data_IF_814957380190
#
_entry.id   IF_814957380190
#
_cell.length_a   1.000
_cell.length_b   1.000
_cell.length_c   1.000
_cell.angle_alpha   90.00
_cell.angle_beta   90.00
_cell.angle_gamma   90.00
#
_symmetry.space_group_name_H-M   'P 1'
#
loop_
_entity.id
_entity.type
_entity.pdbx_description
1 polymer ?
#
# COMPACT_ATOMS: atom_id res chain seq x y z
N UNK A 1 -16.77 -14.68 -16.26
CA UNK A 1 -15.72 -13.78 -16.91
C UNK A 1 -15.41 -13.64 -14.51
N UNK A 2 -14.20 -13.72 -14.16
CA UNK A 2 -14.14 -13.43 -12.90
C UNK A 2 -12.68 -12.77 -12.79
N UNK A 3 -12.59 -11.18 -12.36
CA UNK A 3 -11.43 -10.50 -12.38
C UNK A 3 -11.12 -10.75 -11.09
N UNK A 4 -9.71 -10.64 -10.47
CA UNK A 4 -9.43 -10.56 -9.05
C UNK A 4 -8.06 -8.99 -9.82
N UNK A 5 -8.14 -8.16 -7.99
CA UNK A 5 -7.14 -7.33 -8.00
C UNK A 5 -6.98 -6.20 -8.75
N UNK A 6 -6.55 -6.17 -9.82
CA UNK A 6 -6.90 -5.36 -10.95
C UNK A 6 -7.31 -5.54 -12.28
N UNK A 7 -8.93 -4.82 -11.65
CA UNK A 7 -10.18 -4.57 -12.47
C UNK A 7 -10.25 -4.05 -13.97
N UNK A 8 -10.36 -4.30 -14.94
CA UNK A 8 -10.72 -3.20 -16.25
C UNK A 8 -11.62 -2.77 -15.83
N UNK A 9 -12.04 -1.48 -16.28
CA UNK A 9 -13.14 -0.49 -16.43
C UNK A 9 -13.94 -1.16 -17.12
N UNK A 10 -14.16 -1.30 -17.97
CA UNK A 10 -15.04 -1.59 -19.14
C UNK A 10 -15.55 -3.22 -20.05
N UNK A 11 -15.51 -3.96 -18.79
CA UNK A 11 -15.38 -5.07 -19.04
C UNK A 11 -16.67 -5.87 -17.85
N UNK A 12 -17.86 -6.45 -18.31
CA UNK A 12 -18.60 -6.52 -17.57
C UNK A 12 -18.47 -8.15 -17.09
N UNK A 13 -18.26 -8.05 -15.25
CA UNK A 13 -17.35 -9.60 -15.08
C UNK A 13 -18.06 -9.46 -13.34
N UNK A 14 -17.72 -10.34 -12.98
CA UNK A 14 -17.96 -10.65 -11.49
C UNK A 14 -16.28 -10.22 -11.28
N UNK A 15 -16.27 -9.64 -10.13
CA UNK A 15 -14.81 -8.93 -9.19
C UNK A 15 -14.77 -9.49 -8.00
N UNK A 16 -13.34 -9.67 -7.66
CA UNK A 16 -13.16 -10.02 -6.27
C UNK A 16 -11.60 -8.77 -6.07
N UNK A 17 -11.52 -8.29 -5.19
CA UNK A 17 -10.62 -7.19 -4.72
C UNK A 17 -10.55 -6.99 -3.34
N UNK A 18 -9.47 -6.26 -3.08
CA UNK A 18 -8.82 -5.87 -1.48
C UNK A 18 -9.33 -4.21 -1.49
N UNK A 19 -9.66 -3.89 -0.85
CA UNK A 19 -9.91 -2.83 -0.28
C UNK A 19 -8.78 -1.71 -0.30
N UNK A 20 -8.30 -1.20 -1.04
CA UNK A 20 -6.78 -0.72 -1.30
C UNK A 20 -7.08 0.50 -0.65
N UNK A 21 -8.01 1.60 -0.46
CA UNK A 21 -8.50 2.59 -0.28
C UNK A 21 -8.43 2.50 1.43
N UNK A 22 -9.56 1.60 1.96
CA UNK A 22 -9.29 1.58 3.69
C UNK A 22 -7.75 0.88 4.08
N UNK A 23 -7.32 0.02 3.51
CA UNK A 23 -5.96 -0.49 3.28
C UNK A 23 -4.86 1.09 3.61
N UNK A 24 -4.28 1.46 2.90
CA UNK A 24 -3.83 2.60 2.59
C UNK A 24 -4.18 4.47 3.73
N UNK A 25 -5.44 4.12 4.10
CA UNK A 25 -6.03 5.18 4.66
C UNK A 25 -5.95 4.06 6.43
N UNK A 26 -6.31 3.46 6.49
CA UNK A 26 -5.66 2.87 8.09
C UNK A 26 -4.22 2.91 8.14
N UNK A 27 -3.09 2.64 7.02
CA UNK A 27 -1.94 2.57 7.42
C UNK A 27 -1.58 3.96 8.00
N UNK A 28 -1.85 5.14 6.85
CA UNK A 28 -1.47 6.32 7.32
C UNK A 28 -2.03 6.99 8.69
N UNK A 29 -3.26 6.30 9.02
CA UNK A 29 -3.74 6.95 10.43
C UNK A 29 -2.77 5.86 11.51
N UNK A 30 -2.52 4.78 11.39
CA UNK A 30 -1.33 4.24 12.06
C UNK A 30 0.04 5.11 12.40
N UNK A 31 0.95 5.62 11.72
CA UNK A 31 1.70 6.35 11.82
C UNK A 31 1.13 7.78 12.66
N UNK A 32 0.21 8.37 11.80
CA UNK A 32 -0.52 9.60 12.72
C UNK A 32 -0.71 9.29 13.86
N UNK A 33 -1.52 8.16 14.45
CA UNK A 33 -1.75 7.53 15.88
C UNK A 33 -0.09 7.74 17.17
N UNK A 34 0.67 6.92 15.90
CA UNK A 34 2.15 6.80 16.56
C UNK A 34 2.86 8.39 16.77
N UNK A 35 2.36 9.46 16.18
CA UNK A 35 2.83 11.16 16.41
C UNK A 35 3.95 11.46 14.93
N UNK A 36 3.76 10.77 14.33
CA UNK A 36 4.29 11.20 12.75
C UNK A 36 2.90 12.15 12.63
N UNK A 37 4.09 13.47 11.67
CA UNK A 37 3.04 14.47 10.87
C UNK A 37 3.14 14.64 9.53
N UNK A 38 4.23 14.35 9.15
CA UNK A 38 4.95 14.34 7.39
C UNK A 38 5.30 12.97 6.95
N UNK A 39 4.51 12.69 6.61
CA UNK A 39 3.88 11.50 5.83
C UNK A 39 4.03 11.54 4.23
N UNK A 40 5.31 11.16 3.59
CA UNK A 40 5.07 10.46 2.60
C UNK A 40 4.35 9.82 1.71
N UNK A 41 4.35 9.98 0.66
CA UNK A 41 3.68 8.56 -0.21
C UNK A 41 4.80 7.67 -0.75
N UNK A 42 5.60 6.68 -1.29
CA UNK A 42 6.03 6.30 -2.76
C UNK A 42 5.53 5.35 -3.18
N UNK A 43 4.81 5.47 -4.45
CA UNK A 43 3.89 5.38 -5.56
C UNK A 43 4.52 5.12 -6.73
N UNK A 44 3.58 4.15 -7.73
CA UNK A 44 4.48 4.40 -9.00
C UNK A 44 2.98 4.72 -10.41
N UNK A 45 3.00 5.21 -11.43
CA UNK A 45 1.66 5.58 -12.24
C UNK A 45 0.58 5.07 -11.93
N UNK A 46 -0.57 5.98 -11.65
CA UNK A 46 -1.78 5.70 -11.09
C UNK A 46 -2.80 5.35 -12.09
N UNK A 47 -2.30 4.94 -13.82
CA UNK A 47 -3.32 4.52 -14.28
C UNK A 47 -3.95 2.99 -13.98
N UNK A 48 -3.49 2.18 -12.97
CA UNK A 48 -4.27 0.90 -12.62
C UNK A 48 -4.68 1.65 -11.01
N UNK A 49 -6.08 1.06 -11.22
CA UNK A 49 -7.04 1.16 -9.93
C UNK A 49 -6.66 1.03 -8.50
N UNK A 50 -6.15 -0.05 -8.34
CA UNK A 50 -5.29 -0.33 -7.42
C UNK A 50 -4.52 0.73 -6.80
N UNK A 51 -3.71 1.10 -7.41
CA UNK A 51 -2.42 2.27 -6.83
C UNK A 51 -3.37 4.02 -6.67
N UNK A 52 -4.02 3.94 -7.45
CA UNK A 52 -5.24 4.91 -7.57
C UNK A 52 -5.65 5.31 -5.65
N UNK A 53 -6.55 4.00 -5.56
CA UNK A 53 -7.10 3.67 -4.64
C UNK A 53 -6.22 3.93 -2.93
N UNK A 54 -4.93 3.57 -3.02
CA UNK A 54 -4.18 3.56 -2.25
C UNK A 54 -3.90 5.22 -2.30
N UNK A 55 -3.43 5.96 -2.72
CA UNK A 55 -3.42 7.44 -3.39
C UNK A 55 -4.41 7.98 -2.22
N UNK A 56 -5.58 7.56 -2.88
CA UNK A 56 -6.88 8.04 -2.22
C UNK A 56 -7.34 8.12 -0.85
N UNK A 57 -6.85 6.78 -0.47
CA UNK A 57 -6.97 6.79 0.97
C UNK A 57 -5.67 7.61 1.66
N UNK A 58 -4.70 7.47 1.10
CA UNK A 58 -3.79 8.36 1.89
C UNK A 58 -4.35 9.65 1.99
N UNK A 59 -4.59 10.19 0.72
CA UNK A 59 -4.64 11.58 0.75
C UNK A 59 -5.91 11.96 1.68
N UNK A 60 -6.88 11.18 1.92
CA UNK A 60 -7.90 11.19 2.71
C UNK A 60 -7.82 10.83 4.01
N UNK A 61 -7.05 10.19 4.57
CA UNK A 61 -6.37 10.11 5.93
C UNK A 61 -5.29 11.38 6.13
N UNK A 62 -4.82 12.17 5.75
CA UNK A 62 -4.05 13.54 5.68
C UNK A 62 -5.00 14.32 6.11
N UNK A 63 -6.28 14.56 5.47
CA UNK A 63 -7.24 15.50 5.23
C UNK A 63 -7.80 15.26 6.58
N UNK A 64 -8.31 14.10 6.83
CA UNK A 64 -9.43 13.79 7.66
C UNK A 64 -8.59 14.35 9.38
N UNK A 65 -6.69 14.21 9.37
CA UNK A 65 -6.50 14.70 10.48
C UNK A 65 -5.86 16.05 10.97
N UNK A 66 -6.07 16.62 9.57
CA UNK A 66 -5.89 18.23 9.11
C UNK A 66 -4.51 18.64 9.22
N UNK A 67 -3.92 17.14 8.87
CA UNK A 67 -2.26 17.77 7.76
C UNK A 67 -2.03 18.18 7.05
N UNK A 68 -0.95 18.66 6.65
CA UNK A 68 -0.93 19.57 5.14
C UNK A 68 -0.45 18.31 4.00
N UNK A 69 -1.40 17.91 3.10
CA UNK A 69 -0.84 17.29 1.91
C UNK A 69 0.58 18.61 0.99
N UNK A 70 1.69 17.84 1.22
CA UNK A 70 2.65 18.41 0.99
C UNK A 70 3.32 17.48 -0.89
N UNK A 71 2.51 18.10 -2.06
CA UNK A 71 2.58 17.46 -3.12
C UNK A 71 4.91 17.13 -3.35
N UNK A 72 5.72 17.78 -3.17
CA UNK A 72 6.64 16.99 -2.56
C UNK A 72 7.08 15.43 -2.18
N UNK A 73 5.87 15.49 -1.21
CA UNK A 73 6.37 14.31 -0.35
C UNK A 73 5.34 12.70 -1.40
N UNK A 74 5.03 13.49 -2.31
CA UNK A 74 4.50 11.87 -3.23
C UNK A 74 5.27 12.00 -4.25
N UNK A 75 6.16 10.53 -4.27
CA UNK A 75 7.07 10.76 -5.34
C UNK A 75 6.60 9.10 -6.20
N UNK A 76 6.41 9.33 -7.50
CA UNK A 76 5.88 8.55 -8.46
C UNK A 76 7.17 8.10 -8.68
N UNK A 77 7.61 6.77 -8.90
CA UNK A 77 8.73 6.02 -9.59
C UNK A 77 8.11 5.01 -10.88
N UNK A 78 9.03 4.69 -11.53
CA UNK A 78 8.84 4.31 -12.84
C UNK A 78 8.05 2.78 -12.33
N UNK A 79 8.32 1.96 -11.63
CA UNK A 79 8.15 0.58 -11.25
C UNK A 79 8.03 0.39 -9.74
N UNK A 80 7.50 -1.06 -9.18
CA UNK A 80 7.27 -1.17 -7.78
C UNK A 80 8.53 -2.01 -7.44
N UNK A 81 9.84 -2.16 -7.60
CA UNK A 81 11.17 -2.54 -7.17
C UNK A 81 11.78 -1.62 -5.58
N UNK A 82 12.86 -2.50 -5.27
CA UNK A 82 13.42 -1.61 -3.89
C UNK A 82 13.98 -0.93 -4.74
N UNK A 83 14.90 -1.02 -5.93
CA UNK A 83 15.67 0.00 -6.48
C UNK A 83 14.94 1.71 -6.75
N UNK A 84 13.74 1.43 -6.96
CA UNK A 84 12.78 2.72 -6.98
C UNK A 84 12.21 3.00 -5.74
N UNK A 85 11.88 2.56 -4.41
CA UNK A 85 11.83 2.22 -3.66
C UNK A 85 13.22 3.06 -2.68
N UNK A 86 14.43 2.57 -3.32
CA UNK A 86 15.76 3.34 -2.85
C UNK A 86 15.65 4.57 -3.30
N UNK A 87 15.90 4.73 -4.31
CA UNK A 87 15.43 6.25 -5.31
C UNK A 87 14.48 6.97 -4.75
N UNK A 88 12.98 7.15 -4.28
CA UNK A 88 12.09 7.76 -3.68
C UNK A 88 12.66 7.67 -2.50
N UNK A 89 13.30 7.14 -1.56
CA UNK A 89 13.34 7.69 0.03
C UNK A 89 14.79 8.32 -0.05
N UNK A 90 15.87 8.05 -1.52
CA UNK A 90 16.68 9.20 -1.49
C UNK A 90 16.54 10.84 -1.75
N UNK A 91 15.29 10.83 -2.75
CA UNK A 91 14.62 11.71 -3.17
C UNK A 91 13.92 12.98 -2.11
N UNK A 92 13.00 12.32 -0.95
CA UNK A 92 12.27 12.42 -0.21
C UNK A 92 13.46 12.98 1.39
N UNK A 93 14.75 12.49 1.67
CA UNK A 93 15.33 12.82 2.11
C UNK A 93 16.37 13.81 1.98
N UNK A 94 16.27 14.03 0.81
CA UNK A 94 17.18 15.31 -0.19
C UNK A 94 16.23 16.53 0.01
N UNK A 95 15.15 16.94 0.35
CA UNK A 95 14.24 17.88 0.68
C UNK A 95 14.72 18.63 1.64
N UNK A 96 14.15 19.96 1.36
CA UNK A 96 14.45 21.35 2.52
C UNK A 96 13.59 20.40 3.82
N UNK A 97 12.44 20.42 3.80
CA UNK A 97 11.94 19.61 4.99
C UNK A 97 11.83 18.36 4.70
N UNK A 98 12.11 17.30 5.43
CA UNK A 98 12.35 15.45 5.32
C UNK A 98 10.97 15.24 5.95
N UNK A 99 10.67 14.36 5.65
CA UNK A 99 9.39 13.68 5.67
C UNK A 99 9.34 12.58 7.18
N UNK A 100 9.15 12.46 8.35
CA UNK A 100 8.75 11.63 9.29
C UNK A 100 8.15 10.16 9.33
N UNK A 101 7.49 9.94 8.02
CA UNK A 101 7.00 8.78 7.99
C UNK A 101 7.03 8.38 5.96
N UNK A 102 7.18 7.10 6.05
CA UNK A 102 6.92 6.88 4.49
C UNK A 102 6.09 5.71 4.39
N UNK A 103 4.95 5.89 3.54
CA UNK A 103 4.06 4.79 3.02
C UNK A 103 4.75 4.36 1.78
N UNK A 104 4.52 3.10 1.35
CA UNK A 104 5.19 2.99 0.06
C UNK A 104 4.02 1.61 -0.82
N UNK A 105 3.88 2.26 -1.87
CA UNK A 105 2.75 1.27 -2.48
C UNK A 105 2.97 -0.18 -2.70
N UNK A 106 4.01 -0.94 -2.17
CA UNK A 106 4.39 -2.13 -2.11
C UNK A 106 5.44 -2.15 -1.01
N UNK A 107 5.50 -4.13 -0.72
CA UNK A 107 6.48 -3.85 0.28
C UNK A 107 8.12 -4.09 -0.15
N UNK A 108 8.16 -4.52 -2.08
CA UNK A 108 9.58 -3.96 -2.27
C UNK A 108 10.14 -2.27 -2.47
N UNK A 109 9.09 -2.09 -2.58
CA UNK A 109 9.41 -0.17 -2.47
C UNK A 109 9.84 0.31 -0.86
N UNK A 110 8.78 -0.63 0.08
CA UNK A 110 9.47 -0.44 1.18
C UNK A 110 10.76 -0.92 1.73
N UNK A 111 10.91 -1.47 1.44
CA UNK A 111 12.09 -2.65 1.77
C UNK A 111 13.21 -1.97 0.89
N UNK A 112 13.23 -0.99 -0.15
CA UNK A 112 14.24 -0.32 -1.11
C UNK A 112 14.39 0.91 0.07
N UNK A 113 13.32 1.43 0.70
CA UNK A 113 13.49 3.18 1.27
C UNK A 113 14.09 2.67 2.88
N UNK A 114 13.51 1.41 3.15
CA UNK A 114 14.46 1.29 4.73
C UNK A 114 16.09 1.01 4.02
N UNK A 115 16.24 0.30 3.20
CA UNK A 115 17.89 -0.05 2.82
C UNK A 115 18.32 1.73 2.30
N UNK A 116 18.10 2.25 1.84
CA UNK A 116 18.32 3.80 1.69
C UNK A 116 18.15 4.75 3.21
N UNK A 117 17.26 4.85 4.00
CA UNK A 117 17.58 4.92 5.36
C UNK A 117 18.30 4.63 6.42
N UNK A 118 18.71 3.34 6.10
CA UNK A 118 19.81 2.50 6.91
C UNK A 118 20.88 2.97 6.05
N UNK A 119 21.35 3.55 5.32
CA UNK A 119 22.69 3.57 4.81
C UNK A 119 23.12 5.13 4.83
N UNK A 120 21.97 5.69 5.21
CA UNK A 120 22.45 7.40 5.69
C UNK A 120 22.12 7.54 7.15
N UNK A 121 21.90 6.25 7.81
CA UNK A 121 22.05 6.55 9.51
C UNK A 121 20.94 7.04 10.04
N UNK A 122 19.51 6.58 8.96
CA UNK A 122 18.74 7.33 9.75
C UNK A 122 18.00 6.15 10.56
N UNK A 123 17.13 6.52 11.82
CA UNK A 123 16.57 5.39 12.97
C UNK A 123 15.30 4.92 12.49
N UNK A 124 14.87 3.84 12.08
CA UNK A 124 13.60 3.35 11.91
C UNK A 124 13.04 2.41 12.96
N UNK A 125 11.97 2.68 13.63
CA UNK A 125 11.40 3.78 13.15
C UNK A 125 11.16 5.01 14.11
N UNK A 126 12.48 5.26 14.71
CA UNK A 126 12.40 6.54 15.94
C UNK A 126 12.35 7.63 14.96
N UNK A 127 13.07 7.95 13.70
CA UNK A 127 13.13 9.34 13.08
C UNK A 127 12.15 9.19 11.96
N UNK A 128 12.12 8.01 11.11
CA UNK A 128 11.36 7.81 9.98
C UNK A 128 10.78 6.39 9.98
N UNK A 129 9.16 6.45 10.38
CA UNK A 129 8.73 5.16 10.11
C UNK A 129 8.27 4.73 8.68
N UNK A 130 8.11 3.53 8.59
CA UNK A 130 8.01 2.99 7.36
C UNK A 130 6.64 1.86 7.22
N UNK A 131 6.04 1.86 6.10
CA UNK A 131 4.60 0.87 6.03
C UNK A 131 4.59 0.38 4.68
N UNK A 132 4.97 -1.00 4.40
CA UNK A 132 4.58 -1.02 3.40
C UNK A 132 2.88 -2.35 2.75
N UNK A 133 3.26 -2.51 2.01
CA UNK A 133 1.66 -3.32 1.49
C UNK A 133 2.24 -4.47 0.81
N UNK A 134 1.08 -5.78 1.13
CA UNK A 134 0.86 -6.92 0.66
C UNK A 134 1.26 -8.15 1.51
N UNK A 135 2.05 -7.97 2.53
CA UNK A 135 2.87 -8.40 3.42
C UNK A 135 3.22 -10.06 2.64
N UNK A 136 4.37 -9.95 1.77
CA UNK A 136 5.21 -10.59 1.48
C UNK A 136 6.15 -11.40 2.15
N UNK A 137 7.18 -12.85 1.75
CA UNK A 137 8.06 -12.95 3.09
C UNK A 137 9.41 -12.25 3.34
N UNK A 138 9.64 -11.30 2.54
CA UNK A 138 10.21 -10.45 2.62
C UNK A 138 10.02 -9.66 4.29
N UNK A 139 8.82 -9.41 4.48
CA UNK A 139 8.57 -8.50 5.41
C UNK A 139 9.60 -8.73 6.92
N UNK A 140 9.27 -10.11 7.07
CA UNK A 140 9.93 -10.34 7.93
C UNK A 140 10.93 -10.60 8.07
N UNK A 141 12.06 -10.47 6.95
CA UNK A 141 13.54 -11.13 6.53
C UNK A 141 13.82 -9.42 6.66
N UNK A 142 13.09 -8.05 6.24
CA UNK A 142 13.85 -7.14 6.42
C UNK A 142 14.64 -6.95 8.26
N UNK A 143 15.18 -5.90 8.04
CA UNK A 143 15.80 -5.35 9.14
C UNK A 143 15.88 -3.89 8.96
N UNK A 144 14.80 -2.91 10.04
CA UNK A 144 13.43 -3.64 10.63
C UNK A 144 12.25 -4.61 9.79
N UNK A 145 12.10 -5.80 10.71
CA UNK A 145 10.78 -6.44 10.54
C UNK A 145 9.91 -5.24 9.84
N UNK A 146 9.03 -5.47 8.44
CA UNK A 146 8.40 -4.12 7.73
C UNK A 146 6.93 -4.29 8.51
N UNK A 147 6.33 -3.09 8.77
CA UNK A 147 4.86 -3.07 9.31
C UNK A 147 4.20 -2.82 7.56
N UNK A 148 3.28 -3.70 7.37
CA UNK A 148 2.34 -4.00 6.30
C UNK A 148 1.16 -4.18 6.15
N UNK A 149 0.05 -3.17 5.32
CA UNK A 149 -1.17 -3.54 4.94
C UNK A 149 -1.34 -5.21 4.24
N UNK A 150 -1.38 -5.88 4.98
CA UNK A 150 -1.50 -7.04 4.35
C UNK A 150 -2.69 -7.66 3.60
N UNK A 151 -2.69 -8.42 2.49
CA UNK A 151 -3.82 -8.48 1.87
C UNK A 151 -4.27 -10.02 2.06
N UNK A 152 -5.55 -10.66 2.06
CA UNK A 152 -6.16 -11.68 2.63
C UNK A 152 -6.33 -12.68 1.61
N UNK A 153 -4.68 -13.25 0.99
CA UNK A 153 -5.01 -13.93 -0.54
C UNK A 153 -5.58 -15.09 -0.42
N UNK A 154 -5.83 -15.96 0.85
CA UNK A 154 -6.55 -17.13 0.80
C UNK A 154 -8.00 -16.52 0.72
N UNK A 155 -8.41 -15.28 1.48
CA UNK A 155 -9.85 -15.10 0.78
C UNK A 155 -10.06 -14.72 -0.11
N UNK A 156 -9.78 -13.87 -0.75
CA UNK A 156 -9.56 -14.09 -2.17
C UNK A 156 -9.59 -14.84 -3.33
N UNK A 157 -8.36 -15.90 -3.06
CA UNK A 157 -8.42 -17.28 -3.53
C UNK A 157 -10.30 -17.64 -3.55
N UNK A 158 -10.58 -18.05 -2.74
CA UNK A 158 -11.90 -18.69 -2.15
C UNK A 158 -12.89 -17.59 -2.85
N UNK A 159 -12.96 -16.59 -3.01
CA UNK A 159 -14.53 -15.50 -3.23
C UNK A 159 -13.66 -16.06 -4.86
N UNK A 160 -12.79 -16.20 -5.40
CA UNK A 160 -12.82 -15.70 -7.17
C UNK A 160 -13.14 -17.21 -7.21
N UNK A 161 -12.99 -18.81 -6.52
CA UNK A 161 -13.02 -19.66 -6.93
C UNK A 161 -14.30 -19.88 -6.44
N UNK A 162 -15.04 -19.11 -6.10
CA UNK A 162 -16.84 -19.81 -5.74
C UNK A 162 -17.39 -18.66 -6.69
N UNK A 163 -17.10 -17.67 -7.25
CA UNK A 163 -17.84 -16.92 -8.33
C UNK A 163 -17.22 -17.99 -10.02
N UNK A 164 -16.38 -18.46 -9.85
CA UNK A 164 -16.02 -18.70 -11.09
C UNK A 164 -17.25 -20.20 -11.01
N UNK A 165 -16.87 -21.20 -10.09
CA UNK A 165 -18.06 -22.40 -9.77
C UNK A 165 -19.22 -22.13 -9.46
N UNK A 166 -20.33 -20.76 -9.84
CA UNK A 166 -21.50 -20.36 -9.66
C UNK A 166 -21.78 -20.33 -10.90
N UNK A 167 -21.05 -19.66 -11.54
CA UNK A 167 -20.96 -19.25 -13.26
C UNK A 167 -20.69 -20.87 -13.86
N UNK A 168 -19.86 -21.61 -14.29
CA UNK A 168 -20.04 -22.65 -14.80
C UNK A 168 -21.17 -23.54 -14.48
N UNK A 169 -21.83 -23.76 -12.78
CA UNK A 169 -23.07 -24.52 -12.29
C UNK A 169 -24.15 -23.70 -12.99
N UNK A 170 -23.68 -22.63 -13.50
CA UNK A 170 -25.43 -21.41 -13.77
C UNK A 170 -26.00 -21.06 -12.70
N UNK A 171 -25.82 -21.64 -11.73
CA UNK A 171 -26.60 -20.96 -10.73
C UNK A 171 -26.63 -19.36 -10.51
N UNK A 172 -25.71 -18.90 -10.63
CA UNK A 172 -25.57 -17.32 -11.16
C UNK A 172 -26.10 -16.90 -12.14
N UNK A 173 -26.85 -15.24 -12.48
CA UNK A 173 -26.95 -14.90 -13.94
C UNK A 173 -26.42 -13.54 -13.66
N UNK A 174 -26.10 -13.28 -12.94
CA UNK A 174 -25.89 -11.77 -12.86
C UNK A 174 -24.30 -11.81 -12.26
N UNK A 175 -23.70 -10.63 -12.09
CA UNK A 175 -21.89 -10.24 -11.93
C UNK A 175 -21.97 -9.69 -10.35
N UNK A 176 -20.92 -10.68 -9.87
CA UNK A 176 -21.01 -10.15 -8.60
C UNK A 176 -19.82 -9.22 -8.38
N UNK A 177 -19.86 -8.30 -7.17
CA UNK A 177 -18.90 -7.84 -6.52
C UNK A 177 -18.53 -7.77 -5.04
N UNK A 178 -17.11 -8.30 -4.70
CA UNK A 178 -16.47 -8.53 -3.38
C UNK A 178 -15.50 -7.94 -3.02
N UNK A 179 -15.62 -7.05 -1.98
CA UNK A 179 -14.20 -6.14 -1.69
C UNK A 179 -13.85 -6.83 -0.10
N UNK A 180 -12.92 -7.35 0.29
CA UNK A 180 -12.25 -7.75 1.26
C UNK A 180 -11.29 -6.58 1.95
N UNK A 181 -11.68 -6.35 3.16
CA UNK A 181 -10.45 -5.47 4.13
C UNK A 181 -9.44 -6.41 4.28
N UNK A 182 -8.28 -5.13 3.53
CA UNK A 182 -6.80 -5.89 4.26
C UNK A 182 -6.52 -5.70 5.99
N UNK A 183 -5.72 -6.19 6.32
CA UNK A 183 -5.15 -6.16 8.18
C UNK A 183 -3.89 -5.20 7.86
N UNK A 184 -3.80 -4.56 9.19
CA UNK A 184 -2.76 -4.42 9.65
C UNK A 184 -1.61 -5.11 10.16
N UNK A 185 -0.63 -5.39 9.81
CA UNK A 185 0.70 -6.07 10.93
C UNK A 185 1.23 -5.71 11.00
N UNK A 186 1.49 -4.90 12.34
CA UNK A 186 2.38 -3.83 12.83
C UNK A 186 3.56 -4.92 13.09
N UNK A 187 4.80 -4.60 13.32
CA UNK A 187 6.37 -4.63 13.01
C UNK A 187 7.18 -3.61 13.57
N UNK A 188 8.45 -3.92 13.56
CA UNK A 188 9.68 -2.76 13.86
C UNK A 188 9.44 -1.80 13.07
N UNK A 189 9.02 -1.61 12.16
CA UNK A 189 9.32 -0.44 11.32
C UNK A 189 8.27 0.97 11.17
N UNK A 190 7.07 0.82 12.28
CA UNK A 190 6.30 2.08 12.29
C UNK A 190 6.17 1.60 13.98
#
# INVERSE_FOLDING_TARGET
LVFFDRIPKDIPSSQVMVDNFQGAYEAVNLMIRSGKKRIAFISIPSHINVFQDRLNGYKKALDDSQLVINEDFFIEQPNHSMGDGYAGAQKLMGLAETPDAILAVSDDVAIGAIKYLKKIKIRIPEDVSVVGFDNGPMCIASDPELTVVSQPISKLTLDCFELIMNQIKGTTTHFEKRTINGEIIVRASS
#
